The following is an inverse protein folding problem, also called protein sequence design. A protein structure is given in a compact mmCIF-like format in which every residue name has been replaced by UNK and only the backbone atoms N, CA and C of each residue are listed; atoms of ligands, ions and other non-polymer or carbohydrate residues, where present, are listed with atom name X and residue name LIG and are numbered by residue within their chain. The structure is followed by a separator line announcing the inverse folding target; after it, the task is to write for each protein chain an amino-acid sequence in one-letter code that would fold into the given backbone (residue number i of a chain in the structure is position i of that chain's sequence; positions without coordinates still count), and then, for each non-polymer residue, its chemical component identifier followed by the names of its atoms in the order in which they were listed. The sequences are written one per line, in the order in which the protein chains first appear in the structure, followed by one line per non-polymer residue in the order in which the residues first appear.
data_IF_013180599822
#
_entry.id   IF_013180599822
#
_cell.length_a   1.000
_cell.length_b   1.000
_cell.length_c   1.000
_cell.angle_alpha   90.00
_cell.angle_beta   90.00
_cell.angle_gamma   90.00
#
_symmetry.space_group_name_H-M   'P 1'
#
loop_
_entity.id
_entity.type
_entity.pdbx_description
1 polymer ?
#
# COMPACT_ATOMS: atom_id res chain seq x y z
N UNK A 1 19.17 -5.91 13.30
CA UNK A 1 17.67 -5.23 13.36
C UNK A 1 16.77 -6.27 12.30
N UNK A 2 15.54 -6.95 13.23
CA UNK A 2 15.13 -7.71 12.28
C UNK A 2 13.88 -7.08 11.26
N UNK A 3 13.90 -7.61 10.09
CA UNK A 3 12.91 -7.43 9.26
C UNK A 3 11.40 -7.83 9.47
N UNK A 4 10.41 -7.38 9.22
CA UNK A 4 9.15 -7.69 9.40
C UNK A 4 8.66 -8.13 7.99
N UNK A 5 8.16 -9.46 7.69
CA UNK A 5 7.31 -9.90 7.03
C UNK A 5 5.87 -10.22 6.92
N UNK A 6 4.98 -9.75 5.97
CA UNK A 6 3.96 -9.96 6.21
C UNK A 6 3.64 -10.75 4.69
N UNK A 7 2.14 -11.51 4.71
CA UNK A 7 1.97 -12.27 3.20
C UNK A 7 0.82 -11.12 2.89
N UNK A 8 0.48 -11.23 1.89
CA UNK A 8 -1.00 -10.64 1.30
C UNK A 8 -1.32 -11.47 0.18
N UNK A 9 -2.44 -10.90 -0.09
CA UNK A 9 -3.29 -11.19 -0.99
C UNK A 9 -3.11 -10.04 -2.01
N UNK A 10 -3.01 -10.07 -3.24
CA UNK A 10 -3.19 -9.24 -4.19
C UNK A 10 -4.47 -9.23 -4.91
N UNK A 11 -5.87 -8.31 -5.38
CA UNK A 11 -6.81 -8.44 -5.76
C UNK A 11 -6.85 -7.06 -6.44
N UNK A 12 -7.04 -7.99 -8.07
CA UNK A 12 -7.64 -6.56 -9.27
C UNK A 12 -8.91 -7.26 -9.93
N UNK A 13 -9.04 -6.47 -10.65
CA UNK A 13 -10.21 -6.72 -11.81
C UNK A 13 -10.25 -8.45 -12.37
N UNK A 14 -8.85 -8.65 -12.65
CA UNK A 14 -9.09 -10.34 -13.34
C UNK A 14 -8.53 -11.37 -12.24
N UNK A 15 -8.56 -11.06 -11.04
CA UNK A 15 -8.37 -12.42 -10.27
C UNK A 15 -7.46 -12.11 -9.29
N UNK A 16 -6.58 -13.10 -8.29
CA UNK A 16 -6.28 -12.27 -7.28
C UNK A 16 -4.86 -13.61 -7.03
N UNK A 17 -4.14 -13.12 -6.68
CA UNK A 17 -2.62 -14.02 -6.53
C UNK A 17 -1.67 -13.44 -5.02
N UNK A 18 -1.84 -14.42 -4.51
CA UNK A 18 -0.76 -14.35 -2.96
C UNK A 18 0.40 -13.96 -2.84
N UNK A 19 0.84 -12.85 -2.29
CA UNK A 19 2.40 -12.92 -2.33
C UNK A 19 2.69 -13.43 -0.78
N UNK A 20 3.78 -14.27 -0.92
CA UNK A 20 4.04 -14.69 0.66
C UNK A 20 4.90 -14.37 1.44
N UNK A 21 5.46 -13.23 0.84
CA UNK A 21 6.37 -12.69 1.93
C UNK A 21 6.74 -10.82 1.32
N UNK A 22 6.25 -10.40 2.09
CA UNK A 22 6.57 -8.89 2.10
C UNK A 22 7.02 -8.36 2.75
N UNK A 23 8.34 -7.42 2.31
CA UNK A 23 9.31 -6.75 3.39
C UNK A 23 8.54 -5.24 3.49
N UNK A 24 8.11 -5.54 5.17
CA UNK A 24 7.39 -4.17 5.66
C UNK A 24 8.67 -2.87 5.26
N UNK A 25 8.17 -1.89 4.74
CA UNK A 25 9.07 -1.11 4.98
C UNK A 25 8.80 0.73 4.82
N UNK A 26 8.82 0.92 6.24
CA UNK A 26 8.32 2.05 6.56
C UNK A 26 8.85 3.70 5.70
N UNK A 27 10.42 2.78 5.72
CA UNK A 27 10.88 4.06 4.21
C UNK A 27 10.36 4.20 2.95
N UNK A 28 9.64 3.25 2.65
CA UNK A 28 9.16 3.13 1.38
C UNK A 28 7.88 3.98 1.17
N UNK A 29 7.40 4.64 0.56
CA UNK A 29 6.03 5.70 0.52
C UNK A 29 5.14 4.98 -0.27
N UNK A 30 5.64 4.08 -1.14
CA UNK A 30 4.84 2.61 -1.77
C UNK A 30 5.54 1.64 -1.69
N UNK A 31 3.78 0.68 -1.90
CA UNK A 31 4.46 -0.55 -1.63
C UNK A 31 4.82 -0.60 -3.14
N UNK A 32 5.48 -1.77 -3.35
CA UNK A 32 6.22 -2.20 -4.73
C UNK A 32 5.93 -4.00 -5.10
N UNK A 33 5.25 -4.32 -5.86
CA UNK A 33 4.93 -5.23 -6.55
C UNK A 33 5.88 -5.72 -8.00
N UNK A 34 5.58 -6.68 -8.58
CA UNK A 34 5.96 -6.84 -9.82
C UNK A 34 5.27 -6.49 -10.61
N UNK A 35 5.64 -6.52 -11.87
CA UNK A 35 4.52 -5.92 -12.73
C UNK A 35 3.73 -6.86 -13.69
N UNK A 36 4.47 -7.95 -13.67
CA UNK A 36 3.73 -9.63 -13.96
C UNK A 36 2.39 -9.49 -12.87
N UNK A 37 2.49 -9.28 -12.00
CA UNK A 37 2.10 -9.56 -11.04
C UNK A 37 0.55 -8.86 -10.95
N UNK A 38 0.95 -7.47 -11.07
CA UNK A 38 -0.46 -6.66 -11.70
C UNK A 38 -0.65 -6.72 -12.34
N UNK A 39 0.14 -7.17 -13.44
CA UNK A 39 -0.79 -7.53 -14.96
C UNK A 39 -1.61 -8.70 -14.48
N UNK A 40 -1.60 -9.29 -14.47
CA UNK A 40 -2.15 -10.72 -13.84
C UNK A 40 -3.59 -10.35 -13.36
N UNK A 41 -3.60 -9.64 -12.22
CA UNK A 41 -4.79 -9.82 -11.29
C UNK A 41 -5.61 -8.22 -12.03
N UNK A 42 -4.88 -8.17 -13.05
CA UNK A 42 -5.41 -6.78 -13.55
C UNK A 42 -5.70 -5.39 -12.48
N UNK A 43 -4.88 -5.42 -12.19
CA UNK A 43 -4.67 -3.60 -11.45
C UNK A 43 -4.62 -2.63 -12.39
N UNK A 44 -5.01 -1.61 -12.02
CA UNK A 44 -5.69 -0.41 -12.83
C UNK A 44 -4.70 0.36 -12.70
N UNK A 45 -4.14 0.46 -14.33
CA UNK A 45 -2.75 1.37 -14.95
C UNK A 45 -3.45 3.17 -14.28
N UNK A 46 -2.72 3.48 -13.38
CA UNK A 46 -3.21 4.91 -12.88
C UNK A 46 -2.37 6.09 -14.51
N UNK A 47 -3.37 7.15 -14.72
CA UNK A 47 -3.02 8.02 -15.71
C UNK A 47 -1.91 8.44 -15.27
N UNK A 48 -0.62 8.33 -14.60
CA UNK A 48 0.53 9.34 -13.83
C UNK A 48 1.70 8.03 -13.65
N UNK A 49 2.66 8.83 -13.58
CA UNK A 49 4.23 8.18 -12.92
C UNK A 49 4.91 9.13 -11.95
N UNK A 50 5.62 8.47 -11.05
CA UNK A 50 6.06 8.81 -9.92
C UNK A 50 7.39 8.48 -10.12
N UNK A 51 8.21 9.18 -9.46
CA UNK A 51 9.87 9.45 -9.45
C UNK A 51 10.40 8.72 -8.26
N UNK A 52 11.05 7.86 -8.19
CA UNK A 52 11.00 6.81 -7.38
C UNK A 52 12.92 7.65 -6.71
N UNK A 53 13.40 7.64 -5.46
CA UNK A 53 14.42 7.95 -4.83
C UNK A 53 14.79 6.93 -4.31
N UNK A 54 15.78 5.76 -4.88
CA UNK A 54 16.47 5.03 -4.22
C UNK A 54 17.61 5.13 -3.29
N UNK A 55 17.77 4.53 -2.54
CA UNK A 55 18.72 5.14 -1.59
C UNK A 55 19.53 5.26 -1.61
N UNK A 56 20.57 4.43 -2.61
CA UNK A 56 21.92 4.89 -3.00
C UNK A 56 21.76 6.42 -4.09
N UNK A 57 20.64 7.04 -3.98
CA UNK A 57 21.04 8.19 -5.11
C UNK A 57 20.29 8.21 -5.95
N UNK A 58 19.79 7.21 -6.76
CA UNK A 58 19.65 6.87 -8.35
C UNK A 58 18.08 7.07 -8.49
N UNK A 59 17.33 7.80 -9.32
CA UNK A 59 16.48 7.66 -9.35
C UNK A 59 15.49 7.09 -10.77
N UNK A 60 14.40 6.53 -10.60
CA UNK A 60 13.77 6.02 -11.78
C UNK A 60 12.27 6.35 -11.59
N UNK A 61 11.65 6.26 -12.74
CA UNK A 61 10.12 6.83 -13.01
C UNK A 61 9.61 5.15 -13.12
N UNK A 62 8.49 5.33 -12.56
CA UNK A 62 7.39 4.21 -12.19
C UNK A 62 5.89 4.39 -13.12
N UNK A 63 5.89 4.09 -13.51
CA UNK A 63 4.36 4.08 -13.57
C UNK A 63 3.40 3.32 -12.29
N UNK A 64 2.72 4.01 -11.90
CA UNK A 64 1.54 3.79 -10.78
C UNK A 64 0.42 2.55 -10.97
N UNK A 65 0.35 2.21 -9.84
CA UNK A 65 -1.29 0.97 -10.52
C UNK A 65 -1.85 1.24 -8.66
N UNK A 66 -3.32 1.00 -9.41
CA UNK A 66 -4.57 0.68 -8.27
C UNK A 66 -4.54 -0.64 -7.83
N UNK A 67 -4.86 -1.05 -6.75
CA UNK A 67 -4.72 -2.65 -6.72
C UNK A 67 -5.32 -2.55 -5.13
N UNK A 68 -6.43 -3.88 -4.43
CA UNK A 68 -6.33 -4.30 -3.68
C UNK A 68 -5.35 -4.93 -2.64
N UNK A 69 -5.08 -4.63 -1.38
CA UNK A 69 -4.73 -5.64 -0.75
C UNK A 69 -5.02 -6.39 0.48
N UNK A 70 -5.19 -7.18 0.90
CA UNK A 70 -5.75 -7.77 1.65
C UNK A 70 -4.72 -9.08 2.74
N UNK A 71 -4.52 -8.15 3.99
CA UNK A 71 -3.64 -8.62 4.74
C UNK A 71 -3.97 -8.73 6.32
N UNK A 72 -4.39 -10.02 7.25
CA UNK A 72 -4.86 -10.53 8.11
C UNK A 72 -6.10 -10.52 7.95
N UNK A 73 -7.26 -9.54 8.76
CA UNK A 73 -8.39 -9.66 8.31
C UNK A 73 -9.08 -8.28 7.90
N UNK A 74 -8.26 -7.69 7.22
CA UNK A 74 -8.15 -6.11 6.43
C UNK A 74 -8.16 -6.11 4.92
N UNK A 75 -8.89 -5.93 4.28
CA UNK A 75 -8.26 -4.88 3.12
C UNK A 75 -8.69 -3.73 2.50
N UNK A 76 -7.93 -3.18 1.52
CA UNK A 76 -8.43 -1.52 1.06
C UNK A 76 -7.28 -1.27 -0.35
N UNK A 77 -8.26 -0.65 -0.91
CA UNK A 77 -7.15 0.00 -2.19
C UNK A 77 -5.97 0.26 -1.50
N UNK A 78 -5.50 0.24 -2.57
CA UNK A 78 -3.58 1.29 -2.38
C UNK A 78 -3.57 1.40 -3.67
N UNK A 79 -1.96 1.89 -3.65
CA UNK A 79 -1.18 2.59 -4.73
C UNK A 79 0.31 1.15 -4.64
N UNK A 80 0.42 0.91 -5.94
CA UNK A 80 1.89 -0.03 -5.51
C UNK A 80 2.99 0.80 -7.04
N UNK A 81 3.49 0.82 -7.49
CA UNK A 81 4.74 1.14 -8.24
C UNK A 81 5.54 -0.08 -8.15
N UNK A 82 6.35 -0.12 -9.50
CA UNK A 82 7.52 -1.06 -10.12
C UNK A 82 8.29 -1.16 -10.06
N UNK A 83 9.63 -1.60 -9.83
CA UNK A 83 10.19 -1.86 -10.84
C UNK A 83 11.48 -2.85 -10.85
N UNK A 84 12.47 -2.99 -11.97
CA UNK A 84 12.80 -4.52 -12.41
C UNK A 84 13.41 -4.60 -11.04
N UNK A 85 13.42 -6.20 -10.88
CA UNK A 85 14.30 -7.27 -10.08
C UNK A 85 14.38 -6.73 -8.85
N UNK A 86 13.38 -6.37 -7.85
CA UNK A 86 13.01 -5.69 -6.86
C UNK A 86 12.05 -6.52 -5.68
N UNK A 87 12.86 -6.75 -4.99
CA UNK A 87 11.47 -7.68 -3.80
C UNK A 87 9.83 -7.06 -3.57
N UNK A 88 9.27 -7.81 -3.23
CA UNK A 88 8.11 -7.15 -3.06
C UNK A 88 7.83 -6.44 -1.72
N UNK A 89 7.42 -5.15 -1.74
CA UNK A 89 7.57 -4.62 -0.21
C UNK A 89 6.18 -3.58 -0.08
N UNK A 90 6.31 -3.63 1.14
CA UNK A 90 5.21 -3.37 1.68
C UNK A 90 5.10 -1.75 1.78
N UNK A 91 4.76 -0.86 1.52
CA UNK A 91 5.12 0.92 1.80
C UNK A 91 3.90 1.44 2.71
N UNK A 92 4.41 2.16 3.01
CA UNK A 92 3.84 3.52 4.38
C UNK A 92 2.17 3.74 4.03
N UNK A 93 2.55 3.81 2.93
CA UNK A 93 1.11 4.75 2.58
C UNK A 93 -0.10 3.09 2.22
N UNK A 94 0.66 2.01 1.95
CA UNK A 94 -0.36 0.88 1.99
C UNK A 94 -0.65 0.54 3.60
N UNK A 95 -0.10 0.68 4.40
CA UNK A 95 0.04 0.34 6.00
C UNK A 95 -0.80 1.42 6.29
N UNK A 96 -0.60 3.07 5.93
CA UNK A 96 -2.02 3.76 6.17
C UNK A 96 -3.27 3.64 5.80
N UNK A 97 -3.61 2.96 4.37
CA UNK A 97 -4.56 2.47 3.84
C UNK A 97 -5.53 1.28 4.14
N UNK A 98 -4.29 0.45 4.90
CA UNK A 98 -5.26 -0.75 5.19
C UNK A 98 -5.52 -0.33 7.06
N UNK A 99 -5.00 0.81 7.42
CA UNK A 99 -5.14 1.10 8.85
C UNK A 99 -4.13 0.02 9.75
N UNK A 100 -2.60 0.00 9.32
CA UNK A 100 -2.15 -0.80 10.26
C UNK A 100 -0.88 0.31 10.55
N UNK A 101 -0.07 0.16 11.43
CA UNK A 101 1.00 0.50 12.14
C UNK A 101 1.86 -0.66 11.93
N UNK A 102 3.60 -0.55 12.45
CA UNK A 102 4.58 -1.56 12.95
C UNK A 102 4.60 -1.01 14.41
N UNK A 103 4.68 -2.31 15.31
CA UNK A 103 4.96 -1.84 16.54
C UNK A 103 6.39 -2.31 16.84
N UNK A 104 7.01 -1.17 17.41
CA UNK A 104 8.87 -1.39 17.07
C UNK A 104 9.25 -2.59 17.84
N UNK A 105 8.57 -2.80 19.07
CA UNK A 105 9.05 -3.38 19.91
C UNK A 105 8.88 -5.50 19.25
N UNK A 106 8.08 -5.61 19.01
CA UNK A 106 7.64 -6.90 18.47
C UNK A 106 7.88 -6.94 17.08
N UNK A 107 7.60 -5.72 16.28
CA UNK A 107 8.04 -5.99 14.35
C UNK A 107 7.03 -6.45 14.44
N UNK A 108 5.58 -6.68 14.63
CA UNK A 108 4.29 -6.82 14.25
C UNK A 108 3.60 -5.52 13.58
N UNK A 109 2.41 -5.84 12.76
CA UNK A 109 1.38 -5.24 12.30
C UNK A 109 0.63 -5.20 13.22
N UNK A 110 0.41 -4.08 13.44
CA UNK A 110 -1.09 -3.37 14.78
C UNK A 110 -1.86 -2.53 14.21
N UNK A 111 -2.79 -3.04 14.76
CA UNK A 111 -4.43 -2.27 13.87
C UNK A 111 -4.08 -0.43 14.43
N UNK A 112 -4.93 0.29 13.55
CA UNK A 112 -4.91 1.56 13.98
C UNK A 112 -6.62 2.07 14.17
N UNK A 113 -7.36 1.36 13.38
CA UNK A 113 -9.20 1.64 13.27
C UNK A 113 -9.46 0.16 13.47
N UNK A 114 -10.94 -0.37 13.16
CA UNK A 114 -11.21 -1.04 12.73
C UNK A 114 -11.08 -1.76 11.45
N UNK A 115 -11.25 -2.98 11.23
CA UNK A 115 -11.23 -3.76 9.93
C UNK A 115 -12.25 -2.92 9.24
N UNK A 116 -12.13 -2.63 7.63
CA UNK A 116 -12.85 -1.99 6.94
C UNK A 116 -13.58 -0.49 7.18
N UNK A 117 -13.19 0.03 8.33
CA UNK A 117 -13.80 1.13 8.49
C UNK A 117 -12.69 2.14 8.02
N UNK A 118 -13.10 3.46 7.34
CA UNK A 118 -12.40 4.67 7.08
C UNK A 118 -13.54 5.50 7.86
N UNK A 119 -12.86 6.92 8.73
CA UNK A 119 -13.40 7.68 9.12
C UNK A 119 -13.40 9.01 8.34
N UNK A 120 -14.76 9.50 8.13
CA UNK A 120 -15.06 10.83 8.15
C UNK A 120 -15.88 12.06 8.71
N UNK A 121 -15.03 12.57 9.13
CA UNK A 121 -15.56 13.63 10.12
C UNK A 121 -15.44 14.79 9.60
N UNK A 122 -16.80 15.46 9.55
CA UNK A 122 -16.70 16.67 8.68
C UNK A 122 -16.69 18.21 9.76
N UNK A 123 -16.41 18.02 10.93
CA UNK A 123 -15.87 18.73 11.49
C UNK A 123 -17.50 18.71 12.32
N UNK A 124 -17.48 19.49 13.29
CA UNK A 124 -18.78 18.67 13.99
C UNK A 124 -19.61 19.88 13.74
N UNK A 125 -19.40 20.90 13.89
CA UNK A 125 -19.73 21.59 13.33
C UNK A 125 -19.63 22.02 12.44
N UNK A 126 -21.44 21.38 12.28
CA UNK A 126 -21.59 22.05 10.67
C UNK A 126 -21.57 23.53 10.62
N UNK A 127 -20.77 24.36 10.37
CA UNK A 127 -20.79 25.13 9.82
C UNK A 127 -20.57 25.09 8.61
N UNK A 128 -21.38 25.67 8.17
CA UNK A 128 -21.84 25.99 6.87
C UNK A 128 -21.16 26.34 6.32
N UNK A 129 -20.93 26.14 5.99
CA UNK A 129 -20.06 26.68 5.08
C UNK A 129 -21.03 27.44 4.13
N UNK A 130 -20.87 27.78 3.98
CA UNK A 130 -21.97 28.89 3.23
C UNK A 130 -21.73 29.20 2.19
N UNK A 131 -21.67 29.05 2.08
CA UNK A 131 -21.58 29.17 1.54
C UNK A 131 -21.56 29.81 1.09
N UNK A 132 -21.83 30.19 0.20
CA UNK A 132 -21.75 31.04 0.38
C UNK A 132 -21.33 30.84 -0.40
#
# INVERSE_FOLDING_TARGET
MAHVYTKALVKGTKGQVEVGQLLVDTGATFSVLPVELLREVGAYLMPTKTRLELGDGRAVESDVYAVVLAIQDREGATLAVTFRDEKPVLGVRTLEDLGFKVDPVSGSLEPTRPAGVAYYYAGFEPTRVTDN
#
